data_IF_153867638518
#
_entry.id   IF_153867638518
#
_cell.length_a   1.000
_cell.length_b   1.000
_cell.length_c   1.000
_cell.angle_alpha   90.00
_cell.angle_beta   90.00
_cell.angle_gamma   90.00
#
_symmetry.space_group_name_H-M   'P 1'
#
loop_
_entity.id
_entity.type
_entity.pdbx_description
1 polymer ?
#
# COMPACT_ATOMS: atom_id res chain seq x y z
N UNK A 1 11.53 -59.17 -6.45
CA UNK A 1 10.00 -59.29 -6.49
C UNK A 1 9.61 -57.60 -6.39
N UNK A 2 8.86 -57.23 -7.44
CA UNK A 2 8.79 -55.55 -7.49
C UNK A 2 7.58 -55.44 -6.43
N UNK A 3 7.55 -54.44 -5.41
CA UNK A 3 6.70 -54.38 -4.55
C UNK A 3 5.26 -53.03 -5.76
N UNK A 4 6.12 -52.69 -6.64
CA UNK A 4 5.36 -51.93 -7.14
C UNK A 4 3.93 -52.54 -7.54
N UNK A 5 3.88 -53.53 -8.02
CA UNK A 5 2.51 -53.78 -8.76
C UNK A 5 1.23 -54.28 -7.97
N UNK A 6 0.51 -53.21 -8.10
CA UNK A 6 -1.23 -53.29 -7.07
C UNK A 6 -1.82 -54.32 -8.36
N UNK A 7 -2.95 -54.70 -7.20
CA UNK A 7 -3.81 -55.92 -7.52
C UNK A 7 -4.68 -55.56 -9.01
N UNK A 8 -4.85 -53.94 -9.23
CA UNK A 8 -5.23 -53.71 -10.24
C UNK A 8 -4.62 -53.54 -11.33
N UNK A 9 -3.57 -53.75 -11.28
CA UNK A 9 -2.30 -53.39 -12.48
C UNK A 9 -2.21 -55.21 -13.16
N UNK A 10 -2.06 -56.00 -12.09
CA UNK A 10 -1.97 -57.24 -12.15
C UNK A 10 -2.97 -57.60 -12.88
N UNK A 11 -3.90 -57.36 -12.97
CA UNK A 11 -5.27 -57.72 -13.42
C UNK A 11 -5.62 -57.39 -14.96
N UNK A 12 -5.05 -56.00 -15.28
CA UNK A 12 -4.93 -55.38 -16.60
C UNK A 12 -3.69 -55.89 -17.42
N UNK A 13 -2.69 -56.48 -16.41
CA UNK A 13 -1.13 -57.23 -17.39
C UNK A 13 -2.10 -59.01 -17.80
N UNK A 14 -2.62 -59.01 -16.95
CA UNK A 14 -3.18 -60.34 -17.23
C UNK A 14 -4.31 -60.70 -18.64
N UNK A 15 -4.76 -59.53 -18.88
CA UNK A 15 -5.92 -59.19 -19.51
C UNK A 15 -5.35 -58.77 -21.39
N UNK A 16 -4.11 -57.52 -20.90
CA UNK A 16 -3.87 -57.52 -21.95
C UNK A 16 -2.87 -58.17 -22.93
N UNK A 17 -2.72 -59.78 -22.64
CA UNK A 17 -1.54 -60.39 -23.33
C UNK A 17 0.06 -59.64 -23.44
N UNK A 18 0.10 -58.98 -22.32
CA UNK A 18 1.62 -58.89 -22.15
C UNK A 18 2.70 -59.77 -21.58
N UNK A 19 3.46 -59.69 -21.80
CA UNK A 19 4.69 -60.57 -21.82
C UNK A 19 5.74 -60.11 -21.32
N UNK A 20 5.67 -58.84 -21.72
CA UNK A 20 7.44 -57.93 -21.09
C UNK A 20 6.67 -56.64 -20.44
N UNK A 21 7.32 -56.29 -18.73
CA UNK A 21 6.37 -55.31 -18.33
C UNK A 21 8.12 -54.32 -18.07
N UNK A 22 7.67 -53.56 -17.95
CA UNK A 22 9.63 -52.65 -18.22
C UNK A 22 8.87 -51.38 -16.95
N UNK A 23 9.42 -51.17 -16.00
CA UNK A 23 8.99 -49.80 -15.37
C UNK A 23 9.96 -48.66 -15.42
N UNK A 24 9.19 -47.38 -15.95
CA UNK A 24 9.93 -46.45 -16.38
C UNK A 24 10.53 -45.65 -14.54
N UNK A 25 11.73 -46.21 -14.48
CA UNK A 25 11.85 -44.97 -13.20
C UNK A 25 13.14 -43.70 -13.52
N UNK A 26 12.47 -42.49 -13.26
CA UNK A 26 13.75 -41.66 -12.95
C UNK A 26 13.65 -41.68 -11.56
N UNK A 27 15.36 -41.99 -11.11
CA UNK A 27 16.15 -42.29 -9.88
C UNK A 27 15.09 -42.65 -8.90
N UNK A 28 14.54 -42.49 -7.91
CA UNK A 28 13.62 -43.33 -7.29
C UNK A 28 11.90 -43.36 -7.19
N UNK A 29 11.38 -42.42 -8.44
CA UNK A 29 10.00 -42.62 -8.62
C UNK A 29 9.98 -43.02 -9.87
N UNK A 30 8.44 -43.83 -10.12
CA UNK A 30 7.91 -44.50 -10.76
C UNK A 30 6.98 -43.49 -11.86
N UNK A 31 7.00 -42.96 -13.06
CA UNK A 31 6.76 -42.26 -14.15
C UNK A 31 6.00 -42.75 -14.51
N UNK A 32 6.03 -44.10 -15.00
CA UNK A 32 5.24 -44.87 -15.80
C UNK A 32 5.57 -46.46 -15.87
N UNK A 33 5.25 -47.11 -16.64
CA UNK A 33 5.44 -48.93 -17.34
C UNK A 33 5.16 -48.79 -18.50
N UNK A 34 5.79 -49.62 -18.81
CA UNK A 34 5.85 -50.06 -20.45
C UNK A 34 5.40 -51.38 -20.68
N UNK A 35 4.56 -51.37 -21.43
CA UNK A 35 4.03 -53.25 -21.36
C UNK A 35 4.05 -53.30 -22.93
N UNK A 36 4.67 -54.70 -23.39
CA UNK A 36 4.88 -54.83 -24.16
C UNK A 36 4.28 -56.37 -24.63
N UNK A 37 3.35 -56.77 -25.48
CA UNK A 37 2.79 -57.88 -25.97
C UNK A 37 3.85 -59.37 -26.55
N UNK A 38 3.03 -60.11 -27.44
CA UNK A 38 3.67 -61.22 -28.28
C UNK A 38 4.24 -60.63 -29.44
N UNK A 39 5.39 -61.20 -29.67
CA UNK A 39 6.22 -61.00 -31.00
C UNK A 39 5.56 -61.33 -32.26
N UNK A 40 5.40 -60.67 -33.12
CA UNK A 40 4.95 -61.11 -34.23
C UNK A 40 4.84 -62.98 -34.81
N UNK A 41 5.77 -63.33 -34.85
CA UNK A 41 6.41 -65.04 -35.21
C UNK A 41 6.47 -65.59 -33.82
N UNK A 42 5.77 -65.46 -32.81
CA UNK A 42 5.21 -65.99 -31.51
C UNK A 42 6.22 -66.59 -30.91
N UNK A 43 7.29 -65.96 -31.28
CA UNK A 43 8.87 -66.60 -30.62
C UNK A 43 8.91 -65.60 -28.75
N UNK A 44 9.49 -66.44 -28.21
CA UNK A 44 10.30 -65.80 -26.60
C UNK A 44 11.36 -65.08 -27.09
N UNK A 45 10.59 -63.59 -25.87
CA UNK A 45 11.96 -62.50 -25.69
C UNK A 45 13.02 -63.07 -25.18
N UNK A 46 14.25 -62.78 -26.29
CA UNK A 46 15.55 -63.24 -26.13
C UNK A 46 16.01 -62.05 -25.25
N UNK A 47 16.98 -62.91 -24.69
CA UNK A 47 18.27 -61.84 -23.41
C UNK A 47 18.35 -60.20 -24.23
N UNK A 48 18.50 -60.24 -25.44
CA UNK A 48 19.33 -58.88 -26.23
C UNK A 48 17.88 -58.67 -26.40
N UNK A 49 16.91 -59.31 -26.41
CA UNK A 49 15.53 -58.45 -26.72
C UNK A 49 15.19 -57.57 -25.50
N UNK A 50 15.11 -58.35 -24.31
CA UNK A 50 15.13 -57.59 -23.19
C UNK A 50 15.99 -56.40 -22.68
N UNK A 51 17.59 -56.65 -22.97
CA UNK A 51 18.59 -55.21 -22.98
C UNK A 51 18.07 -54.21 -23.79
N UNK A 52 17.95 -54.29 -25.19
CA UNK A 52 17.17 -53.15 -26.34
C UNK A 52 15.80 -52.71 -25.44
N UNK A 53 15.07 -53.66 -25.21
CA UNK A 53 13.51 -52.65 -24.20
C UNK A 53 13.76 -52.07 -23.23
N UNK A 54 15.28 -52.84 -22.52
CA UNK A 54 15.49 -51.91 -21.16
C UNK A 54 15.90 -50.60 -21.93
N UNK A 55 16.71 -50.40 -22.53
CA UNK A 55 17.30 -49.32 -23.22
C UNK A 55 16.40 -48.16 -23.59
N UNK A 56 15.96 -48.75 -24.43
CA UNK A 56 14.20 -48.02 -24.84
C UNK A 56 13.87 -47.39 -23.92
N UNK A 57 13.09 -48.20 -22.60
CA UNK A 57 12.63 -47.50 -21.40
C UNK A 57 13.14 -46.91 -20.86
N UNK A 58 14.53 -46.80 -20.73
CA UNK A 58 15.51 -45.79 -20.32
C UNK A 58 15.68 -44.73 -21.20
N UNK A 59 15.88 -44.41 -22.38
CA UNK A 59 15.09 -43.04 -23.32
C UNK A 59 13.79 -43.04 -23.04
N UNK A 60 12.79 -43.41 -22.92
CA UNK A 60 11.36 -42.92 -23.19
C UNK A 60 10.89 -42.40 -21.33
N UNK A 61 11.93 -42.87 -20.44
CA UNK A 61 11.85 -42.79 -18.99
C UNK A 61 12.56 -40.76 -19.12
N UNK A 62 13.60 -40.92 -19.49
CA UNK A 62 14.29 -39.76 -20.18
C UNK A 62 13.37 -38.54 -20.31
N UNK A 63 12.46 -38.70 -21.45
CA UNK A 63 11.63 -37.97 -22.29
C UNK A 63 10.50 -37.95 -21.48
N UNK A 64 10.23 -38.36 -20.94
CA UNK A 64 8.85 -38.28 -20.24
C UNK A 64 8.91 -37.66 -18.90
N UNK A 65 9.95 -37.68 -18.15
CA UNK A 65 10.58 -36.68 -17.24
C UNK A 65 11.01 -35.24 -18.01
N UNK A 66 11.93 -34.99 -18.81
CA UNK A 66 11.80 -33.70 -19.41
C UNK A 66 10.46 -33.15 -20.17
N UNK A 67 9.57 -34.04 -20.42
CA UNK A 67 8.23 -33.25 -21.05
C UNK A 67 7.42 -32.69 -19.94
N UNK A 68 7.22 -33.59 -18.29
CA UNK A 68 6.57 -33.08 -17.36
C UNK A 68 7.34 -31.81 -16.58
N UNK A 69 8.80 -31.44 -17.12
CA UNK A 69 9.34 -30.56 -16.33
C UNK A 69 9.17 -29.47 -17.64
N UNK A 70 8.99 -29.83 -18.51
CA UNK A 70 8.82 -28.53 -19.28
C UNK A 70 7.51 -27.90 -19.01
N UNK A 71 6.44 -28.66 -18.87
CA UNK A 71 5.05 -28.06 -18.41
C UNK A 71 5.35 -27.48 -16.91
N UNK A 72 5.55 -28.05 -16.12
CA UNK A 72 5.67 -28.03 -14.49
C UNK A 72 6.17 -26.15 -14.73
N UNK A 73 7.48 -25.95 -15.57
CA UNK A 73 7.80 -24.62 -15.70
C UNK A 73 7.46 -23.89 -16.42
N UNK A 74 6.19 -24.61 -17.56
CA UNK A 74 4.99 -23.33 -18.36
C UNK A 74 4.38 -22.72 -17.11
N UNK A 75 3.60 -23.57 -16.73
CA UNK A 75 2.64 -23.74 -15.66
C UNK A 75 3.03 -22.76 -14.92
N UNK A 76 4.26 -23.00 -14.06
CA UNK A 76 4.87 -21.94 -13.16
C UNK A 76 5.17 -20.90 -13.55
N UNK A 77 5.81 -20.82 -14.66
CA UNK A 77 6.24 -19.13 -15.57
C UNK A 77 4.36 -18.32 -15.81
N UNK A 78 3.18 -19.08 -16.53
CA UNK A 78 2.08 -18.51 -16.92
C UNK A 78 1.66 -17.90 -15.07
N UNK A 79 1.55 -18.72 -13.77
CA UNK A 79 1.22 -18.32 -12.87
C UNK A 79 2.05 -17.30 -12.56
N UNK A 80 3.31 -16.77 -12.34
CA UNK A 80 4.54 -16.41 -12.04
C UNK A 80 4.08 -14.56 -12.68
N UNK A 81 3.84 -14.69 -14.09
CA UNK A 81 3.63 -13.68 -14.82
C UNK A 81 2.20 -13.25 -14.98
N UNK A 82 1.18 -13.81 -14.61
CA UNK A 82 0.16 -13.00 -13.69
C UNK A 82 -0.14 -12.51 -12.60
N UNK A 83 0.89 -13.07 -11.46
CA UNK A 83 0.86 -12.11 -10.48
C UNK A 83 2.18 -11.25 -10.26
N UNK A 84 2.40 -10.92 -11.34
CA UNK A 84 3.52 -10.01 -11.62
C UNK A 84 2.59 -8.86 -12.45
N UNK A 85 1.48 -9.13 -13.35
CA UNK A 85 0.61 -7.97 -13.79
C UNK A 85 -0.27 -7.90 -12.64
N UNK A 86 -0.64 -8.28 -11.68
CA UNK A 86 -1.67 -7.97 -10.62
C UNK A 86 -0.80 -7.09 -10.01
N UNK A 87 0.59 -7.59 -9.45
CA UNK A 87 1.50 -6.62 -8.48
C UNK A 87 1.67 -5.04 -9.05
N UNK A 88 2.59 -5.30 -10.90
CA UNK A 88 2.34 -4.13 -11.44
C UNK A 88 0.85 -3.06 -11.74
N UNK A 89 -0.15 -3.67 -11.60
CA UNK A 89 -1.39 -2.65 -11.97
C UNK A 89 -1.67 -2.61 -9.90
N UNK A 90 -1.38 -3.16 -9.10
CA UNK A 90 -1.07 -2.60 -7.64
C UNK A 90 -0.50 -1.52 -7.76
N UNK A 91 0.83 -1.79 -8.08
CA UNK A 91 2.04 -0.59 -8.02
C UNK A 91 1.52 0.78 -8.99
N UNK A 92 1.19 0.92 -10.02
CA UNK A 92 0.59 1.93 -10.70
C UNK A 92 -0.52 2.62 -10.23
N UNK A 93 -1.67 2.17 -9.66
CA UNK A 93 -2.77 2.06 -8.54
C UNK A 93 -2.03 3.21 -6.96
N UNK A 94 -1.56 2.36 -6.51
CA UNK A 94 -0.59 2.76 -5.32
C UNK A 94 0.36 4.18 -5.88
N UNK A 95 1.07 4.69 -6.60
CA UNK A 95 1.38 5.34 -7.15
C UNK A 95 0.39 6.83 -7.54
N UNK A 96 -0.53 6.54 -7.98
CA UNK A 96 -1.73 7.55 -8.48
C UNK A 96 -2.56 8.07 -7.17
N UNK A 97 -2.80 6.91 -6.46
CA UNK A 97 -2.95 7.72 -4.85
C UNK A 97 -2.30 7.71 -4.22
N UNK A 98 -0.88 7.98 -3.82
CA UNK A 98 -0.18 8.44 -3.06
C UNK A 98 0.31 10.10 -3.81
N UNK A 99 0.08 10.42 -5.06
CA UNK A 99 -0.02 11.46 -5.58
C UNK A 99 -1.18 12.50 -4.83
N UNK A 100 -2.17 12.22 -4.55
CA UNK A 100 -3.56 13.07 -4.18
C UNK A 100 -3.10 13.40 -2.53
N UNK A 101 -3.32 14.56 -2.27
CA UNK A 101 -2.72 15.08 -0.89
C UNK A 101 -4.49 15.57 -0.39
N UNK A 102 -5.17 15.95 -1.34
CA UNK A 102 -6.56 15.76 -0.84
C UNK A 102 -7.33 14.62 0.14
N UNK A 103 -7.89 14.48 0.82
CA UNK A 103 -8.63 13.59 1.54
C UNK A 103 -9.74 12.94 0.85
N UNK A 104 -10.53 14.38 0.13
CA UNK A 104 -11.66 14.03 -0.23
C UNK A 104 -11.77 13.78 -1.81
N UNK A 105 -10.80 14.37 -2.29
CA UNK A 105 -10.10 13.48 -3.87
C UNK A 105 -9.74 12.01 -3.95
N UNK A 106 -9.12 12.05 -2.84
CA UNK A 106 -8.11 10.79 -2.56
C UNK A 106 -9.18 9.74 -2.03
N UNK A 107 -10.21 9.84 -1.44
CA UNK A 107 -11.32 8.79 -1.32
C UNK A 107 -12.51 8.45 -1.96
N UNK A 108 -12.52 9.25 -2.64
CA UNK A 108 -13.25 9.61 -4.43
C UNK A 108 -12.29 8.47 -5.20
N UNK A 109 -11.49 8.95 -5.36
CA UNK A 109 -10.38 8.46 -6.76
C UNK A 109 -9.94 6.41 -6.58
N UNK A 110 -10.07 6.61 -5.03
CA UNK A 110 -9.98 5.13 -4.18
C UNK A 110 -11.18 4.42 -4.36
N UNK A 111 -12.44 4.85 -4.24
CA UNK A 111 -13.62 4.31 -3.99
C UNK A 111 -14.08 3.92 -5.49
N UNK A 112 -13.79 4.83 -6.41
CA UNK A 112 -14.14 4.79 -8.20
C UNK A 112 -13.10 3.79 -8.77
N UNK A 113 -11.96 3.59 -8.71
CA UNK A 113 -11.36 2.20 -9.05
C UNK A 113 -11.73 1.51 -8.11
N UNK A 114 -12.18 1.05 -7.38
CA UNK A 114 -13.07 -0.23 -6.46
C UNK A 114 -13.65 -0.71 -6.96
N UNK A 115 -14.62 -0.23 -7.35
CA UNK A 115 -16.14 0.06 -8.16
C UNK A 115 -15.62 -0.60 -9.11
N UNK A 116 -15.18 0.29 -9.88
CA UNK A 116 -14.98 -0.34 -10.96
C UNK A 116 -14.00 -1.61 -11.52
N UNK A 117 -12.93 -1.97 -10.61
CA UNK A 117 -12.09 -3.27 -10.81
C UNK A 117 -13.44 -4.54 -10.26
N UNK A 118 -13.52 -4.24 -9.59
CA UNK A 118 -14.97 -5.35 -8.31
C UNK A 118 -16.15 -5.22 -9.27
N UNK A 119 -16.36 -4.33 -9.93
CA UNK A 119 -17.48 -4.22 -11.07
C UNK A 119 -18.84 -4.38 -9.69
N UNK A 120 -18.74 -3.81 -8.94
CA UNK A 120 -19.79 -3.30 -7.92
C UNK A 120 -20.68 -1.94 -8.09
N UNK A 121 -22.21 -2.53 -8.06
CA UNK A 121 -23.43 -1.81 -8.09
C UNK A 121 -23.29 -0.44 -7.89
N UNK A 122 -22.64 -0.30 -6.19
CA UNK A 122 -22.58 0.62 -5.15
C UNK A 122 -21.48 0.44 -3.98
N UNK A 123 -20.60 1.29 -3.77
CA UNK A 123 -19.89 1.76 -3.16
C UNK A 123 -20.01 2.92 -2.11
N UNK A 124 -19.70 2.97 -0.81
CA UNK A 124 -19.34 4.01 0.19
C UNK A 124 -17.91 3.43 0.91
N UNK A 125 -17.47 4.92 0.77
CA UNK A 125 -16.37 4.88 2.39
C UNK A 125 -16.65 5.65 3.32
N UNK A 126 -16.38 5.34 4.45
CA UNK A 126 -16.76 5.95 5.79
C UNK A 126 -15.25 6.21 6.57
N UNK A 127 -15.54 6.89 7.51
CA UNK A 127 -13.98 7.22 8.51
C UNK A 127 -14.56 7.42 9.76
N UNK A 128 -13.72 7.07 10.24
CA UNK A 128 -13.99 7.02 12.03
C UNK A 128 -13.10 8.28 12.61
N UNK A 129 -14.09 9.14 12.76
CA UNK A 129 -13.42 10.12 14.33
C UNK A 129 -13.48 9.64 15.36
N UNK A 130 -12.62 10.06 16.70
CA UNK A 130 -12.57 10.01 17.39
C UNK A 130 -13.59 10.58 18.53
N UNK A 131 -14.64 9.87 19.03
CA UNK A 131 -15.41 10.18 19.89
C UNK A 131 -16.72 9.86 19.27
N UNK A 132 -17.00 9.59 18.10
CA UNK A 132 -17.98 9.81 17.21
C UNK A 132 -18.37 7.90 17.36
N UNK A 133 -19.86 7.66 17.95
CA UNK A 133 -20.30 6.64 17.41
C UNK A 133 -20.63 6.03 16.31
N UNK A 134 -20.91 7.22 15.31
CA UNK A 134 -21.18 7.39 14.01
C UNK A 134 -19.92 7.09 13.18
N UNK A 135 -20.22 6.16 12.12
CA UNK A 135 -19.00 6.43 10.75
C UNK A 135 -19.64 7.49 9.96
N UNK A 136 -18.54 8.23 9.18
CA UNK A 136 -19.12 9.58 8.22
C UNK A 136 -18.80 8.69 7.68
N UNK A 137 -19.44 9.16 6.28
CA UNK A 137 -19.48 8.80 4.67
C UNK A 137 -18.39 10.06 4.31
N UNK A 138 -17.11 9.68 3.62
CA UNK A 138 -16.48 11.03 2.93
C UNK A 138 -17.13 10.55 1.57
N UNK A 139 -17.10 9.84 0.74
CA UNK A 139 -17.44 9.46 -0.20
C UNK A 139 -18.34 8.27 -0.80
N UNK A 140 -19.15 8.39 -1.60
CA UNK A 140 -20.02 7.37 -2.08
C UNK A 140 -19.95 7.30 -3.46
N UNK A 141 -20.60 6.20 -3.89
CA UNK A 141 -21.03 5.93 -5.52
C UNK A 141 -22.60 5.21 -5.20
N UNK A 142 -23.63 5.79 -6.29
CA UNK A 142 -24.75 5.25 -6.48
C UNK A 142 -25.34 4.91 -5.51
N UNK A 143 -26.17 6.44 -4.36
CA UNK A 143 -26.11 6.26 -3.27
C UNK A 143 -27.63 7.54 -3.42
N UNK A 144 -28.13 6.98 -4.61
CA UNK A 144 -28.99 8.63 -4.84
C UNK A 144 -30.33 8.55 -3.82
N UNK A 145 -30.93 8.04 -2.71
CA UNK A 145 -31.90 8.12 -1.89
C UNK A 145 -31.05 8.42 -0.62
N UNK A 146 -29.87 8.57 -0.39
CA UNK A 146 -29.36 9.12 0.74
C UNK A 146 -28.64 8.11 1.43
N UNK A 147 -27.58 8.57 2.16
CA UNK A 147 -26.56 7.73 2.97
C UNK A 147 -26.79 7.40 4.13
N UNK A 148 -27.39 6.11 4.38
CA UNK A 148 -27.42 5.44 5.24
C UNK A 148 -26.62 5.47 6.98
N UNK A 149 -26.79 6.16 7.65
CA UNK A 149 -26.23 6.49 9.03
C UNK A 149 -25.42 4.88 9.48
N UNK A 150 -24.32 4.99 9.50
CA UNK A 150 -24.22 3.71 10.00
C UNK A 150 -22.66 3.77 11.18
N UNK A 151 -23.15 2.75 12.32
CA UNK A 151 -23.20 3.21 13.64
C UNK A 151 -21.66 2.23 13.49
N UNK A 152 -20.52 2.71 14.55
CA UNK A 152 -19.72 1.51 15.06
C UNK A 152 -19.69 0.30 15.79
N UNK A 153 -20.82 0.41 16.73
CA UNK A 153 -21.43 0.05 17.44
C UNK A 153 -21.86 -1.83 16.81
N UNK A 154 -22.02 -1.63 15.49
CA UNK A 154 -22.68 -2.56 14.97
C UNK A 154 -21.69 -4.10 14.74
N UNK A 155 -21.76 -5.36 14.99
CA UNK A 155 -21.17 -6.69 15.44
C UNK A 155 -20.16 -6.46 13.88
N UNK A 156 -20.56 -5.80 12.84
CA UNK A 156 -19.31 -6.79 11.90
C UNK A 156 -18.13 -5.60 11.96
N UNK A 157 -18.01 -4.07 12.53
CA UNK A 157 -17.37 -2.97 11.97
C UNK A 157 -16.20 -3.54 13.78
N UNK A 158 -17.15 -4.33 14.95
CA UNK A 158 -16.18 -4.98 16.05
C UNK A 158 -15.06 -6.26 15.58
N UNK A 159 -16.23 -6.60 15.22
CA UNK A 159 -14.97 -7.84 14.44
C UNK A 159 -14.02 -7.77 13.62
N UNK A 160 -14.57 -6.62 12.49
CA UNK A 160 -13.41 -6.54 12.05
C UNK A 160 -12.19 -5.29 12.18
N UNK A 161 -12.42 -4.68 13.49
CA UNK A 161 -11.46 -4.08 13.77
C UNK A 161 -10.79 -5.14 15.26
N UNK A 162 -11.13 -6.27 15.67
CA UNK A 162 -10.60 -7.22 16.03
C UNK A 162 -9.73 -8.15 15.52
N UNK A 163 -10.28 -8.64 14.70
CA UNK A 163 -9.30 -9.72 13.71
C UNK A 163 -8.91 -8.74 12.22
N UNK A 164 -8.63 -7.20 12.33
CA UNK A 164 -8.36 -6.89 10.91
C UNK A 164 -8.81 -7.60 9.74
N UNK A 165 -9.26 -8.34 9.50
CA UNK A 165 -9.75 -8.89 8.05
C UNK A 165 -11.60 -8.45 7.52
N UNK A 166 -11.36 -7.99 6.34
CA UNK A 166 -12.63 -7.35 5.91
C UNK A 166 -13.66 -8.91 6.16
N UNK A 167 -14.68 -8.69 5.27
CA UNK A 167 -16.04 -9.83 5.64
C UNK A 167 -16.66 -9.57 4.26
N UNK A 168 -17.31 -11.05 3.45
CA UNK A 168 -18.30 -10.99 2.60
C UNK A 168 -19.27 -11.65 3.18
N UNK A 169 -20.64 -10.92 2.79
CA UNK A 169 -21.74 -11.46 3.14
C UNK A 169 -22.62 -11.68 1.72
N UNK A 170 -23.33 -12.48 1.73
CA UNK A 170 -24.57 -13.16 0.51
C UNK A 170 -25.85 -13.15 1.34
N UNK A 171 -26.16 -12.93 0.05
CA UNK A 171 -28.17 -13.05 0.67
C UNK A 171 -28.30 -14.28 1.38
N UNK A 172 -27.26 -15.03 1.35
CA UNK A 172 -27.73 -16.57 2.51
C UNK A 172 -28.35 -16.16 3.90
N UNK A 173 -26.93 -14.64 3.89
CA UNK A 173 -26.70 -14.65 5.40
C UNK A 173 -26.91 -13.42 6.16
N UNK A 174 -28.30 -13.09 6.16
CA UNK A 174 -28.58 -11.65 6.24
C UNK A 174 -28.31 -10.93 7.94
N UNK A 175 -27.26 -10.25 7.67
CA UNK A 175 -26.79 -9.38 9.06
C UNK A 175 -27.80 -8.06 8.92
N UNK A 176 -27.22 -7.65 10.34
CA UNK A 176 -27.30 -6.09 10.58
C UNK A 176 -27.12 -5.32 9.33
N UNK A 177 -26.22 -5.35 8.85
CA UNK A 177 -25.52 -4.15 7.65
C UNK A 177 -26.55 -4.26 6.73
N UNK A 178 -26.68 -5.50 6.00
CA UNK A 178 -27.42 -5.65 5.47
C UNK A 178 -28.95 -5.08 4.79
N UNK A 179 -29.22 -5.55 5.90
CA UNK A 179 -30.93 -4.86 6.89
C UNK A 179 -30.73 -3.42 6.28
N UNK A 180 -29.57 -2.60 6.90
CA UNK A 180 -29.58 -1.26 6.91
C UNK A 180 -29.14 -0.87 5.73
N UNK A 181 -28.49 -0.89 4.76
CA UNK A 181 -27.97 -0.56 3.38
C UNK A 181 -28.99 -1.34 2.93
N UNK A 182 -30.01 -1.79 2.68
CA UNK A 182 -30.90 -2.66 1.72
C UNK A 182 -30.58 -3.77 0.87
N UNK A 183 -29.12 -3.88 0.95
CA UNK A 183 -28.53 -4.47 -0.24
C UNK A 183 -28.14 -6.65 0.26
N UNK A 184 -28.04 -6.93 -0.54
CA UNK A 184 -27.73 -8.64 -0.31
C UNK A 184 -26.50 -9.09 -0.20
N UNK A 185 -25.84 -8.78 -1.42
CA UNK A 185 -24.34 -9.36 -1.18
C UNK A 185 -23.23 -7.45 -1.13
N UNK A 186 -23.02 -8.08 0.15
CA UNK A 186 -21.78 -7.00 0.33
C UNK A 186 -20.60 -7.38 0.86
N UNK A 187 -19.31 -6.21 0.36
CA UNK A 187 -18.15 -6.65 0.75
C UNK A 187 -17.62 -5.31 1.76
N UNK A 188 -17.11 -5.87 2.79
CA UNK A 188 -16.70 -5.00 4.00
C UNK A 188 -15.35 -5.03 4.00
N UNK A 189 -14.13 -3.75 4.10
CA UNK A 189 -13.00 -4.12 4.26
C UNK A 189 -12.61 -2.66 4.85
N UNK A 190 -11.86 -3.15 6.46
CA UNK A 190 -10.94 -2.18 6.64
C UNK A 190 -9.95 -1.00 6.21
N UNK A 191 -10.06 0.43 6.28
CA UNK A 191 -8.59 0.96 5.81
C UNK A 191 -7.97 1.48 7.08
N UNK A 192 -7.18 0.62 7.06
CA UNK A 192 -6.11 0.20 8.33
C UNK A 192 -4.65 0.50 7.63
N UNK A 193 -3.88 1.21 8.50
CA UNK A 193 -2.74 1.99 8.45
C UNK A 193 -1.83 1.55 9.66
N UNK A 194 -0.30 0.67 9.82
CA UNK A 194 0.02 0.70 11.23
C UNK A 194 -1.23 0.20 12.03
N UNK A 195 -2.06 -0.79 12.28
CA UNK A 195 -2.66 -1.58 12.63
C UNK A 195 -4.02 -1.25 13.54
N UNK A 196 -4.02 0.73 12.50
CA UNK A 196 -4.85 1.23 12.95
C UNK A 196 -6.21 1.53 12.15
N UNK A 197 -7.26 1.06 12.40
CA UNK A 197 -8.49 1.12 11.71
C UNK A 197 -8.91 2.68 11.20
N UNK A 198 -9.38 3.14 10.18
CA UNK A 198 -9.39 4.90 10.13
C UNK A 198 -10.70 5.18 10.03
N UNK A 199 -11.37 3.78 9.42
CA UNK A 199 -12.41 3.85 8.43
C UNK A 199 -12.68 2.62 7.32
N UNK A 200 -14.04 2.35 6.78
CA UNK A 200 -14.04 1.32 5.88
C UNK A 200 -15.06 1.16 4.51
N UNK A 201 -14.53 0.83 3.90
CA UNK A 201 -14.90 0.75 2.37
C UNK A 201 -16.06 -0.35 2.31
N UNK A 202 -16.72 -0.11 1.61
CA UNK A 202 -18.43 -0.81 1.72
C UNK A 202 -18.71 -0.90 -0.11
N UNK A 203 -18.43 -2.17 -0.44
CA UNK A 203 -18.95 -2.56 -1.94
C UNK A 203 -20.31 -3.27 -1.43
N UNK A 204 -21.35 -3.15 -2.51
CA UNK A 204 -22.18 -3.72 -2.69
C UNK A 204 -22.84 -4.36 -4.04
N UNK A 205 -23.10 -5.72 -4.66
CA UNK A 205 -23.54 -6.55 -5.45
C UNK A 205 -22.16 -6.11 -6.66
N UNK A 206 -21.90 -7.21 -6.72
CA UNK A 206 -20.87 -7.43 -7.38
C UNK A 206 -21.70 -7.82 -9.26
N UNK A 207 -21.84 -6.81 -10.08
CA UNK A 207 -22.29 -7.19 -11.80
C UNK A 207 -21.68 -8.08 -12.77
N UNK A 208 -22.21 -8.64 -13.05
CA UNK A 208 -21.71 -9.46 -14.34
C UNK A 208 -22.52 -9.54 -15.41
N UNK A 209 -22.12 -10.49 -16.22
CA UNK A 209 -22.68 -10.58 -17.54
C UNK A 209 -23.83 -11.27 -17.34
N UNK A 210 -24.05 -12.33 -16.27
CA UNK A 210 -24.96 -13.11 -15.98
C UNK A 210 -26.22 -12.72 -14.80
N UNK A 211 -25.39 -11.54 -14.26
CA UNK A 211 -26.53 -10.77 -12.80
C UNK A 211 -25.70 -10.36 -12.29
N UNK A 212 -26.62 -10.46 -10.80
CA UNK A 212 -25.66 -10.18 -9.31
C UNK A 212 -25.11 -11.30 -9.35
N UNK A 213 -23.96 -11.35 -8.77
CA UNK A 213 -23.50 -12.17 -7.90
C UNK A 213 -22.53 -12.16 -6.50
N UNK A 214 -22.56 -12.85 -5.47
CA UNK A 214 -21.50 -12.53 -4.69
C UNK A 214 -19.91 -12.56 -4.47
N UNK A 215 -19.60 -11.45 -3.98
CA UNK A 215 -17.97 -11.44 -3.72
C UNK A 215 -17.27 -12.38 -3.50
N UNK A 216 -15.84 -12.67 -4.34
CA UNK A 216 -15.13 -13.99 -3.96
C UNK A 216 -13.90 -13.42 -2.79
N UNK A 217 -13.27 -14.37 -2.32
CA UNK A 217 -12.22 -14.14 -1.38
C UNK A 217 -10.59 -14.08 -2.04
N UNK A 218 -10.99 -13.95 -3.48
CA UNK A 218 -9.94 -12.81 -4.52
C UNK A 218 -10.40 -11.35 -4.45
N UNK A 219 -11.74 -11.27 -4.41
CA UNK A 219 -12.51 -9.95 -4.73
C UNK A 219 -12.02 -9.30 -3.08
N UNK A 220 -11.85 -9.95 -2.43
CA UNK A 220 -11.62 -9.85 -0.77
C UNK A 220 -9.90 -9.41 -0.67
N UNK A 221 -9.09 -10.02 -1.05
CA UNK A 221 -7.88 -9.91 -0.86
C UNK A 221 -7.20 -8.80 -1.90
N UNK A 222 -8.15 -8.37 -3.13
CA UNK A 222 -7.70 -7.37 -4.02
C UNK A 222 -7.89 -6.03 -3.28
N UNK A 223 -9.28 -5.84 -2.89
CA UNK A 223 -10.22 -4.83 -2.30
C UNK A 223 -9.13 -4.72 -1.03
N UNK A 224 -8.67 -5.48 0.14
CA UNK A 224 -8.16 -5.47 1.34
C UNK A 224 -6.68 -4.66 0.97
N UNK A 225 -6.24 -4.94 -0.32
CA UNK A 225 -4.80 -4.24 -0.85
C UNK A 225 -5.11 -2.65 -1.24
N UNK A 226 -5.90 -2.86 -2.07
CA UNK A 226 -6.76 -1.32 -2.18
C UNK A 226 -6.20 -0.22 -0.91
N UNK A 227 -7.65 -0.87 0.22
CA UNK A 227 -7.72 -0.11 1.58
C UNK A 227 -6.38 0.24 2.02
N UNK A 228 -5.50 -0.90 2.13
CA UNK A 228 -4.42 -0.85 3.17
C UNK A 228 -3.54 0.35 2.32
N UNK A 229 -3.41 0.04 0.87
CA UNK A 229 -2.42 1.18 0.31
C UNK A 229 -3.37 2.73 0.32
N UNK A 230 -4.80 2.93 0.47
CA UNK A 230 -5.45 4.14 0.49
C UNK A 230 -5.18 4.47 2.52
N UNK A 231 -5.29 3.88 2.76
CA UNK A 231 -4.96 3.76 4.49
C UNK A 231 -4.16 4.68 4.59
N UNK A 232 -2.65 4.12 4.11
CA UNK A 232 -1.18 4.77 4.27
C UNK A 232 -1.56 6.19 3.55
N UNK A 233 -2.05 6.49 2.21
CA UNK A 233 -1.76 7.38 1.56
C UNK A 233 -2.57 9.13 2.43
N UNK A 234 -3.89 8.17 2.54
CA UNK A 234 -4.60 9.05 3.75
C UNK A 234 -4.13 9.66 5.42
N UNK A 235 -3.19 9.02 5.82
CA UNK A 235 -2.47 9.22 6.37
C UNK A 235 -0.81 10.09 6.93
N UNK A 236 -0.69 10.03 5.04
CA UNK A 236 0.14 10.95 4.63
C UNK A 236 -0.24 11.86 4.05
N UNK A 237 -1.66 12.28 3.51
CA UNK A 237 -2.27 13.47 3.40
C UNK A 237 -2.86 14.02 4.62
N UNK A 238 -3.01 13.96 5.96
CA UNK A 238 -3.70 14.08 7.23
C UNK A 238 -2.14 14.54 7.70
N UNK A 239 -0.91 13.80 7.49
CA UNK A 239 0.05 14.53 8.55
C UNK A 239 0.27 15.95 7.19
N UNK A 240 0.64 15.67 6.32
CA UNK A 240 0.85 16.97 5.62
C UNK A 240 -0.22 17.80 5.78
N UNK A 241 -1.71 17.96 5.68
CA UNK A 241 -2.23 19.08 6.03
C UNK A 241 -2.09 19.69 7.66
N UNK A 242 -1.47 18.64 8.70
CA UNK A 242 -1.47 18.86 10.17
C UNK A 242 -0.04 20.06 10.06
N UNK A 243 0.87 19.61 9.13
CA UNK A 243 2.44 19.96 9.17
C UNK A 243 2.40 21.67 8.05
N UNK A 244 1.12 21.38 7.32
CA UNK A 244 0.85 22.86 6.45
C UNK A 244 -0.19 23.70 7.50
N UNK A 245 -0.91 23.20 8.02
CA UNK A 245 -1.58 23.98 9.07
C UNK A 245 -0.72 25.03 9.95
N UNK A 246 0.40 24.25 10.30
CA UNK A 246 1.52 24.51 12.14
C UNK A 246 2.57 25.29 11.22
N UNK A 247 2.84 25.31 10.15
CA UNK A 247 3.53 26.35 8.94
C UNK A 247 2.66 27.56 9.35
N UNK A 248 1.52 27.53 8.40
CA UNK A 248 0.89 28.74 8.19
C UNK A 248 0.28 29.78 9.42
N UNK A 249 0.21 28.70 11.08
CA UNK A 249 -0.41 29.39 12.28
C UNK A 249 1.23 30.20 12.59
N UNK A 250 2.02 29.40 12.45
CA UNK A 250 3.75 30.15 13.12
C UNK A 250 3.81 31.41 11.69
N UNK A 251 3.85 31.13 10.59
CA UNK A 251 3.61 32.43 9.64
C UNK A 251 3.04 33.36 10.09
N UNK A 252 1.52 32.73 10.45
CA UNK A 252 0.46 34.22 10.92
C UNK A 252 0.93 35.52 11.79
N UNK A 253 1.05 33.90 13.14
CA UNK A 253 2.12 34.94 14.56
C UNK A 253 3.29 35.65 14.09
N UNK A 254 4.16 35.12 13.48
CA UNK A 254 5.44 36.08 13.60
C UNK A 254 4.89 37.26 12.42
N UNK A 255 4.10 37.28 11.39
CA UNK A 255 3.54 38.29 10.69
C UNK A 255 2.87 39.38 11.42
N UNK A 256 2.18 38.87 12.34
CA UNK A 256 1.36 39.22 13.34
C UNK A 256 1.85 40.50 14.36
N UNK A 257 3.29 39.48 14.57
CA UNK A 257 4.13 40.73 15.75
C UNK A 257 4.60 41.51 15.57
N UNK A 258 4.94 43.17 15.99
CA UNK A 258 5.30 44.05 15.54
C UNK A 258 6.54 44.05 15.83
N UNK A 259 7.16 43.23 16.38
CA UNK A 259 8.70 43.52 16.98
C UNK A 259 9.55 42.08 15.61
N UNK A 260 10.18 42.91 15.41
CA UNK A 260 11.39 42.14 14.06
C UNK A 260 11.72 40.37 15.19
N UNK A 261 11.61 40.18 14.38
CA UNK A 261 12.26 38.67 14.51
C UNK A 261 12.84 38.30 13.06
N UNK A 262 14.14 38.19 13.81
CA UNK A 262 15.40 37.02 12.73
C UNK A 262 16.06 36.12 13.39
N UNK A 263 15.90 34.57 12.39
CA UNK A 263 16.89 33.40 12.92
C UNK A 263 17.78 33.50 12.25
N UNK A 264 19.05 32.67 12.70
CA UNK A 264 19.94 32.39 12.18
C UNK A 264 20.01 30.87 12.47
N UNK A 265 21.14 30.18 11.52
CA UNK A 265 20.85 28.38 11.23
C UNK A 265 22.92 28.97 12.44
N UNK A 266 23.15 27.67 12.38
CA UNK A 266 23.93 27.04 13.37
C UNK A 266 25.66 27.69 13.09
N UNK A 267 25.35 28.08 11.53
CA UNK A 267 26.93 28.74 11.12
C UNK A 267 26.96 30.24 10.78
N UNK A 268 25.40 31.25 11.48
CA UNK A 268 25.50 32.21 11.83
C UNK A 268 24.56 32.81 9.99
N UNK A 269 24.02 32.46 9.29
CA UNK A 269 23.66 32.97 7.97
C UNK A 269 22.06 33.02 8.59
N UNK A 270 21.03 33.92 7.81
CA UNK A 270 20.34 34.21 8.43
C UNK A 270 19.01 33.43 7.64
N UNK A 271 18.27 32.38 8.43
CA UNK A 271 17.33 31.34 7.80
C UNK A 271 15.94 32.12 7.68
N UNK A 272 15.40 32.98 8.54
CA UNK A 272 14.72 33.76 8.61
C UNK A 272 14.27 34.94 9.06
N UNK A 273 13.45 36.12 8.39
CA UNK A 273 13.18 37.11 8.80
C UNK A 273 11.73 37.36 8.84
N UNK A 274 10.54 38.04 10.08
CA UNK A 274 9.56 38.38 9.78
C UNK A 274 9.28 39.61 8.68
N UNK A 275 8.20 40.29 8.66
CA UNK A 275 7.57 41.32 7.79
C UNK A 275 7.51 42.23 8.83
N UNK A 276 7.87 42.24 10.32
CA UNK A 276 8.03 43.57 11.31
C UNK A 276 9.88 43.65 10.77
N UNK A 277 10.91 42.83 11.09
CA UNK A 277 12.31 43.02 10.90
C UNK A 277 12.50 43.63 9.07
N UNK A 278 12.01 43.37 8.82
CA UNK A 278 12.28 43.59 7.21
C UNK A 278 12.31 44.77 7.01
N UNK A 279 10.66 45.45 7.68
CA UNK A 279 10.40 47.21 8.06
C UNK A 279 11.20 47.65 8.35
N UNK A 280 11.92 47.36 10.09
CA UNK A 280 12.80 47.70 10.30
C UNK A 280 13.99 47.72 9.96
N UNK A 281 14.83 47.18 8.90
CA UNK A 281 15.85 47.09 8.52
C UNK A 281 15.69 47.69 6.86
N UNK A 282 14.49 47.89 6.56
CA UNK A 282 14.10 48.57 5.51
C UNK A 282 14.80 47.96 4.08
N UNK A 283 14.62 46.70 4.02
CA UNK A 283 15.33 45.73 3.21
C UNK A 283 14.28 44.88 2.80
N UNK A 284 14.81 43.94 1.23
CA UNK A 284 13.91 42.90 0.71
C UNK A 284 14.37 41.93 1.36
N UNK A 285 13.38 40.98 1.17
CA UNK A 285 13.53 39.53 1.74
C UNK A 285 14.96 38.78 1.45
N UNK A 286 15.02 39.34 -0.01
CA UNK A 286 16.27 38.64 -0.74
C UNK A 286 17.31 38.97 -0.74
N UNK A 287 17.63 40.22 0.27
CA UNK A 287 18.33 40.91 0.63
C UNK A 287 19.44 40.41 1.88
N UNK A 288 18.34 39.89 2.71
CA UNK A 288 18.75 39.89 3.98
C UNK A 288 18.95 37.77 4.24
N UNK A 289 18.42 37.28 3.19
CA UNK A 289 18.08 35.81 3.72
C UNK A 289 19.71 35.03 3.08
N UNK A 290 20.01 33.98 3.64
CA UNK A 290 21.46 33.48 2.83
C UNK A 290 22.14 34.12 3.48
N UNK A 291 22.49 35.88 3.96
CA UNK A 291 23.60 35.77 4.60
C UNK A 291 23.70 35.95 5.93
N UNK A 292 24.99 35.81 6.14
CA UNK A 292 26.10 35.88 7.24
C UNK A 292 25.58 37.18 8.46
N UNK A 293 24.98 36.88 9.56
CA UNK A 293 24.56 38.21 10.54
C UNK A 293 25.71 39.35 10.82
N UNK A 294 26.47 38.68 10.36
CA UNK A 294 28.23 39.90 10.86
C UNK A 294 27.74 40.77 9.12
N UNK A 295 27.41 40.23 8.32
CA UNK A 295 27.65 41.10 6.99
C UNK A 295 26.23 42.48 6.96
N UNK A 296 24.97 41.51 7.77
CA UNK A 296 24.12 42.69 7.76
C UNK A 296 23.88 43.74 8.56
N UNK A 297 24.99 43.44 10.03
CA UNK A 297 25.20 44.57 10.84
C UNK A 297 26.32 45.05 10.50
N UNK A 298 27.09 44.76 9.67
CA UNK A 298 29.22 45.00 9.63
C UNK A 298 29.05 46.63 10.42
N UNK A 299 28.03 47.34 10.76
CA UNK A 299 28.21 48.44 10.80
C UNK A 299 27.66 49.03 12.36
N UNK A 300 27.24 47.67 12.90
CA UNK A 300 26.80 47.80 13.93
C UNK A 300 27.30 46.62 15.25
N UNK A 301 28.75 47.02 15.57
CA UNK A 301 29.42 46.01 15.94
C UNK A 301 28.94 45.77 17.26
N UNK A 302 28.05 46.08 18.30
CA UNK A 302 27.27 45.99 19.48
C UNK A 302 26.52 45.11 19.55
N UNK A 303 25.75 45.03 18.19
CA UNK A 303 24.91 43.75 17.93
C UNK A 303 25.65 42.42 17.41
N UNK A 304 26.87 42.72 16.96
CA UNK A 304 27.36 41.73 16.23
C UNK A 304 27.81 40.79 17.78
N UNK A 305 28.47 41.33 19.09
CA UNK A 305 29.10 41.32 20.02
C UNK A 305 27.50 40.52 20.99
N UNK A 306 26.56 41.15 20.86
CA UNK A 306 25.38 40.66 21.69
C UNK A 306 24.94 39.08 21.22
N UNK A 307 25.25 39.09 20.18
CA UNK A 307 24.86 37.36 19.45
C UNK A 307 26.02 36.90 19.78
N UNK A 308 27.48 37.06 19.55
CA UNK A 308 28.19 36.46 19.65
C UNK A 308 28.21 35.82 21.65
N UNK A 309 27.88 36.60 21.96
CA UNK A 309 28.40 36.36 23.66
C UNK A 309 26.75 35.31 23.88
N UNK A 310 25.72 35.79 23.40
CA UNK A 310 24.80 35.07 22.92
C UNK A 310 25.07 33.29 23.37
N UNK A 311 25.63 33.03 22.14
CA UNK A 311 26.08 31.78 21.66
C UNK A 311 27.10 31.42 22.59
N UNK A 312 27.95 31.99 22.51
CA UNK A 312 29.09 31.41 23.74
C UNK A 312 28.95 31.30 25.60
N UNK A 313 28.49 32.07 26.08
CA UNK A 313 27.24 32.02 27.00
C UNK A 313 25.82 30.56 27.26
N UNK A 314 25.26 30.69 26.20
CA UNK A 314 24.71 29.58 26.02
C UNK A 314 22.83 30.44 26.47
N UNK A 315 23.30 31.75 27.04
CA UNK A 315 22.17 32.73 27.56
C UNK A 315 21.49 33.47 26.71
N UNK A 316 20.33 34.40 27.20
CA UNK A 316 19.19 35.12 26.76
C UNK A 316 20.43 36.70 27.06
N UNK A 317 20.56 37.51 25.91
CA UNK A 317 21.23 38.56 26.15
C UNK A 317 19.91 39.33 25.52
N UNK A 318 19.49 40.96 26.41
CA UNK A 318 18.99 41.95 25.65
C UNK A 318 19.67 43.00 26.15
N UNK A 319 19.52 43.84 25.36
CA UNK A 319 20.26 45.82 25.20
C UNK A 319 19.14 46.43 24.67
N UNK A 320 19.16 47.51 25.57
CA UNK A 320 17.64 48.60 25.24
C UNK A 320 18.37 49.74 24.76
N UNK A 321 17.42 50.33 23.92
CA UNK A 321 18.12 52.05 23.34
C UNK A 321 19.13 51.62 22.24
N UNK A 322 19.50 51.00 21.36
CA UNK A 322 20.68 50.89 20.80
C UNK A 322 19.99 51.19 18.89
N UNK A 323 20.93 52.07 18.73
CA UNK A 323 20.75 52.76 17.63
C UNK A 323 20.95 51.87 16.55
N UNK A 324 20.46 51.48 15.60
CA UNK A 324 20.44 50.47 14.39
C UNK A 324 20.54 51.70 13.34
N UNK A 325 21.57 51.20 11.97
CA UNK A 325 21.73 52.27 11.23
C UNK A 325 21.14 51.38 10.07
N UNK A 326 20.19 51.80 9.53
CA UNK A 326 19.21 51.32 8.62
C UNK A 326 19.77 52.03 7.10
N UNK A 327 19.53 51.35 5.93
CA UNK A 327 20.15 51.87 4.93
C UNK A 327 19.26 53.77 4.50
N UNK A 328 18.63 54.00 5.48
CA UNK A 328 17.97 54.98 4.83
C UNK A 328 17.73 56.21 6.24
N UNK A 329 17.70 55.74 7.43
CA UNK A 329 17.95 56.57 8.65
C UNK A 329 18.15 55.74 10.02
N UNK A 330 18.89 56.49 10.81
CA UNK A 330 19.14 55.71 12.03
C UNK A 330 17.82 55.51 12.98
N UNK A 331 17.71 53.94 13.22
CA UNK A 331 16.35 53.68 14.55
C UNK A 331 16.81 53.14 15.60
N UNK A 332 16.37 54.23 16.37
CA UNK A 332 16.83 53.24 18.22
C UNK A 332 15.56 51.81 18.36
N UNK A 333 16.56 50.77 18.61
CA UNK A 333 15.76 49.78 18.86
C UNK A 333 15.95 48.86 20.15
N UNK A 334 15.28 48.39 20.41
CA UNK A 334 15.40 47.39 21.61
C UNK A 334 15.84 45.92 21.30
N UNK A 335 16.81 45.16 21.75
CA UNK A 335 17.53 44.12 20.60
C UNK A 335 17.03 42.96 22.12
N UNK A 336 16.97 41.56 21.67
CA UNK A 336 17.10 40.26 22.60
C UNK A 336 17.39 39.48 21.53
N UNK A 337 18.46 38.68 21.77
CA UNK A 337 19.30 37.62 20.91
C UNK A 337 18.81 36.16 22.45
N UNK A 338 18.47 35.17 21.82
CA UNK A 338 18.51 33.56 22.38
C UNK A 338 19.38 32.72 21.67
N UNK A 339 19.76 32.18 21.90
CA UNK A 339 20.83 31.08 21.93
C UNK A 339 19.90 30.29 21.02
#
# INVERSE_FOLDING_TARGET
KEKWITGRFKKYVAQSKTKVVLPLYHKKNLLGVLCIGEKFMREEYSSVDIKILEIIANHLTKALYNYQLINNVEEKTTEINLKLLELETLFDISVAISSVLDMDELGEEVLWRSVGILNASKGLMVIQEEGSPILNPICNFNWDDGIPLLSRKLQVFKNIEETNRGVIFSAENKNSIQKKLGEENLIVVPLSAKEKTQGYMILCNKETRVGVEPFSEMDLDLLTALCNQAAVAMDNAKLFKEITKEKQFNESILGSIATGVITLDPIGEIDSINAAGLNILKMEKSDVIGNHYMYLFEKDEHIIELITLSELENETKSDLNISLQTVSKETVVNISVAP
#
